data_IF_161425282134
#
_entry.id   IF_161425282134
#
_cell.length_a   1.000
_cell.length_b   1.000
_cell.length_c   1.000
_cell.angle_alpha   90.00
_cell.angle_beta   90.00
_cell.angle_gamma   90.00
#
_symmetry.space_group_name_H-M   'P 1'
#
loop_
_entity.id
_entity.type
_entity.pdbx_description
1 polymer ?
#
# COMPACT_ATOMS: atom_id res chain seq x y z
N UNK A 1 -13.72 -9.99 12.65
CA UNK A 1 -13.63 -9.39 11.34
C UNK A 1 -12.92 -10.88 10.44
N UNK A 2 -11.55 -10.56 10.70
CA UNK A 2 -10.60 -11.61 9.99
C UNK A 2 -10.15 -12.96 10.70
N UNK A 3 -10.02 -12.88 11.90
CA UNK A 3 -9.70 -14.39 12.75
C UNK A 3 -11.36 -15.33 12.65
N UNK A 4 -12.26 -14.41 12.28
CA UNK A 4 -13.84 -14.94 11.85
C UNK A 4 -13.94 -16.15 11.22
N UNK A 5 -13.32 -15.37 10.38
CA UNK A 5 -13.18 -16.00 8.36
C UNK A 5 -11.91 -17.03 8.47
N UNK A 6 -11.28 -17.36 9.37
CA UNK A 6 -10.58 -18.55 9.65
C UNK A 6 -11.15 -19.31 10.76
N UNK A 7 -12.29 -19.34 10.91
CA UNK A 7 -13.25 -20.31 12.36
C UNK A 7 -14.27 -20.90 11.24
N UNK A 8 -13.55 -22.34 11.38
CA UNK A 8 -13.71 -23.56 10.43
C UNK A 8 -13.81 -23.83 9.32
N UNK A 9 -12.16 -23.05 8.82
CA UNK A 9 -11.23 -23.63 7.80
C UNK A 9 -10.92 -24.92 7.84
N UNK A 10 -10.79 -26.25 7.16
CA UNK A 10 -10.46 -27.18 7.10
C UNK A 10 -8.50 -26.92 7.50
N UNK A 11 -8.10 -26.18 6.83
CA UNK A 11 -6.43 -25.64 6.51
C UNK A 11 -6.23 -24.56 7.45
N UNK A 12 -6.55 -23.93 8.60
CA UNK A 12 -6.09 -22.44 9.01
C UNK A 12 -4.91 -21.65 8.60
N UNK A 13 -4.12 -22.00 8.09
CA UNK A 13 -2.90 -21.82 7.91
C UNK A 13 -2.54 -21.63 6.25
N UNK A 14 -3.09 -22.57 5.33
CA UNK A 14 -3.30 -22.26 4.37
C UNK A 14 -4.80 -21.39 3.58
N UNK A 15 -5.49 -20.93 4.32
CA UNK A 15 -6.90 -19.99 4.57
C UNK A 15 -6.18 -18.39 5.17
N UNK A 16 -4.80 -18.58 6.33
CA UNK A 16 -4.14 -17.37 6.14
C UNK A 16 -3.73 -17.00 5.30
N UNK A 17 -2.87 -18.01 4.41
CA UNK A 17 -1.78 -17.53 3.59
C UNK A 17 -2.82 -16.32 2.65
N UNK A 18 -4.13 -17.08 2.19
CA UNK A 18 -4.48 -16.65 1.07
C UNK A 18 -5.55 -15.04 1.52
N UNK A 19 -5.79 -14.83 2.64
CA UNK A 19 -6.06 -14.13 3.08
C UNK A 19 -4.95 -12.71 3.48
N UNK A 20 -3.51 -12.77 3.59
CA UNK A 20 -2.83 -12.49 3.91
C UNK A 20 -1.96 -11.46 1.90
N UNK A 21 -2.32 -12.73 1.75
CA UNK A 21 -2.14 -12.37 -0.11
C UNK A 21 -3.32 -11.45 -0.73
N UNK A 22 -4.62 -11.71 -0.36
CA UNK A 22 -5.91 -10.84 -0.50
C UNK A 22 -5.94 -9.20 0.00
N UNK A 23 -5.19 -9.50 1.58
CA UNK A 23 -5.48 -7.91 2.08
C UNK A 23 -4.05 -7.21 0.90
N UNK A 24 -3.10 -7.75 0.90
CA UNK A 24 -2.05 -6.97 0.56
C UNK A 24 -2.11 -6.39 -0.91
N UNK A 25 -2.85 -7.50 -1.83
CA UNK A 25 -3.61 -6.68 -3.04
C UNK A 25 -4.65 -5.60 -3.14
N UNK A 26 -5.32 -5.75 -1.99
CA UNK A 26 -6.66 -4.74 -2.27
C UNK A 26 -6.81 -3.71 -1.34
N UNK A 27 -6.12 -3.89 0.79
CA UNK A 27 -5.87 -2.37 1.35
C UNK A 27 -4.56 -2.28 1.02
N UNK A 28 -3.59 -3.01 1.02
CA UNK A 28 -1.81 -2.55 1.04
C UNK A 28 -1.51 -2.04 -0.04
N UNK A 29 -2.11 -1.91 -1.48
CA UNK A 29 -1.70 -1.94 -2.76
C UNK A 29 -1.22 0.00 -2.81
N UNK A 30 0.17 0.48 -2.84
CA UNK A 30 0.07 1.94 -3.22
C UNK A 30 -0.43 2.26 -4.35
N UNK A 31 -0.91 1.81 -5.20
CA UNK A 31 -1.77 2.08 -6.27
C UNK A 31 -3.01 2.42 -5.77
N UNK A 32 -3.65 1.51 -5.14
CA UNK A 32 -5.29 2.29 -4.41
C UNK A 32 -5.35 3.17 -3.45
N UNK A 33 -3.86 3.30 -2.82
CA UNK A 33 -3.89 4.99 -1.80
C UNK A 33 -3.66 6.20 -3.02
N UNK A 34 -3.04 5.59 -3.78
CA UNK A 34 -2.94 6.77 -5.24
C UNK A 34 -4.48 7.20 -5.51
N UNK A 35 -4.80 5.88 -6.25
CA UNK A 35 -6.58 6.44 -6.50
C UNK A 35 -7.12 7.48 -5.58
N UNK A 36 -7.01 6.83 -4.31
CA UNK A 36 -8.50 7.93 -3.12
C UNK A 36 -7.20 9.16 -3.12
N UNK A 37 -6.37 9.39 -3.81
CA UNK A 37 -5.59 10.78 -3.68
C UNK A 37 -4.93 10.75 -1.83
N UNK A 38 -4.76 9.89 -1.34
CA UNK A 38 -4.05 9.96 0.06
C UNK A 38 -2.23 10.25 0.20
N UNK A 39 -2.17 9.69 -1.35
CA UNK A 39 -0.51 10.11 -1.82
C UNK A 39 -0.59 10.35 -2.88
N UNK A 40 0.34 11.33 -3.44
CA UNK A 40 0.45 12.24 -4.83
C UNK A 40 1.23 11.45 -5.94
N UNK A 41 2.19 10.33 -5.69
CA UNK A 41 2.68 9.79 -6.59
C UNK A 41 3.07 8.40 -5.89
N UNK A 42 3.22 7.43 -7.09
CA UNK A 42 4.40 6.47 -6.77
C UNK A 42 5.19 6.17 -8.22
N UNK A 43 6.36 6.33 -7.30
CA UNK A 43 7.87 6.43 -8.03
C UNK A 43 9.03 5.63 -7.97
N UNK A 44 9.51 5.53 -8.94
CA UNK A 44 11.23 4.31 -9.19
C UNK A 44 11.52 5.11 -7.96
N UNK A 45 12.44 4.12 -6.73
CA UNK A 45 13.53 4.75 -6.17
C UNK A 45 14.72 5.33 -6.62
N UNK A 46 14.83 5.31 -7.93
CA UNK A 46 16.07 6.36 -8.11
C UNK A 46 15.60 7.61 -8.29
N UNK A 47 14.23 8.00 -8.59
CA UNK A 47 13.93 9.41 -8.67
C UNK A 47 13.78 9.98 -7.18
N UNK A 48 13.38 9.90 -6.77
CA UNK A 48 13.73 10.00 -4.78
C UNK A 48 13.94 11.16 -4.83
N UNK A 49 15.61 11.40 -5.22
CA UNK A 49 16.29 12.52 -5.02
C UNK A 49 15.57 13.21 -5.48
N UNK A 50 15.29 13.59 -7.25
CA UNK A 50 15.18 14.53 -8.10
C UNK A 50 13.53 14.88 -7.68
N UNK A 51 12.67 14.24 -6.79
CA UNK A 51 11.21 14.30 -6.55
C UNK A 51 11.57 15.03 -5.64
N UNK A 52 11.91 14.65 -4.32
CA UNK A 52 12.57 15.66 -3.33
C UNK A 52 13.09 17.07 -3.44
N UNK A 53 13.75 16.78 -4.04
CA UNK A 53 14.31 18.58 -4.82
C UNK A 53 13.43 18.99 -5.27
N UNK A 54 12.33 18.81 -5.72
CA UNK A 54 11.76 19.76 -6.25
C UNK A 54 10.15 19.90 -5.76
N UNK A 55 10.32 18.97 -4.57
CA UNK A 55 9.01 19.21 -3.19
C UNK A 55 9.52 20.22 -2.65
N UNK A 56 11.04 20.51 -1.90
CA UNK A 56 11.60 21.15 -1.13
C UNK A 56 11.36 22.66 -1.81
N UNK A 57 12.03 22.36 -3.21
CA UNK A 57 11.80 23.83 -4.28
C UNK A 57 10.46 24.39 -3.92
N UNK A 58 9.43 24.20 -4.45
CA UNK A 58 8.32 24.24 -4.11
C UNK A 58 7.65 24.91 -3.10
N UNK A 59 8.03 24.08 -2.00
CA UNK A 59 7.64 24.31 -0.13
C UNK A 59 8.87 25.37 -0.06
N UNK A 60 10.05 25.82 -0.12
CA UNK A 60 10.70 27.17 -0.08
C UNK A 60 10.29 28.63 -0.74
N UNK A 61 9.80 28.49 -1.70
CA UNK A 61 8.85 29.73 -2.68
C UNK A 61 7.70 29.73 -2.08
N UNK A 62 7.01 28.82 -1.30
CA UNK A 62 5.95 29.79 -0.53
C UNK A 62 5.59 30.27 1.12
#
# INVERSE_FOLDING_TARGET
MWNDKLRGEKDPIAGRAALVEKWRSDMASPIAAAQCGMIDDVIMPDELRARLIAAFDTLSSR
#
